data_IF_617898012295
#
_entry.id   IF_617898012295
#
_cell.length_a   1.000
_cell.length_b   1.000
_cell.length_c   1.000
_cell.angle_alpha   90.00
_cell.angle_beta   90.00
_cell.angle_gamma   90.00
#
_symmetry.space_group_name_H-M   'P 1'
#
loop_
_entity.id
_entity.type
_entity.pdbx_description
1 polymer ?
#
# COMPACT_ATOMS: atom_id res chain seq x y z
N UNK A 1 14.11 0.20 -33.07
CA UNK A 1 15.84 0.08 -33.22
C UNK A 1 16.10 1.25 -33.94
N UNK A 2 16.14 1.41 -34.95
CA UNK A 2 16.63 2.39 -36.02
C UNK A 2 16.11 3.98 -35.39
N UNK A 3 14.65 4.29 -35.49
CA UNK A 3 14.07 5.29 -34.71
C UNK A 3 14.80 5.58 -33.43
N UNK A 4 15.14 4.64 -32.65
CA UNK A 4 15.88 5.28 -31.08
C UNK A 4 17.15 5.32 -31.33
N UNK A 5 18.03 4.97 -32.30
CA UNK A 5 19.80 5.26 -32.71
C UNK A 5 19.30 6.68 -32.93
N UNK A 6 18.56 6.88 -34.16
CA UNK A 6 18.13 8.31 -34.44
C UNK A 6 18.31 9.72 -33.75
N UNK A 7 17.36 9.38 -32.66
CA UNK A 7 17.08 9.95 -31.35
C UNK A 7 18.32 10.08 -30.88
N UNK A 8 19.23 8.89 -30.52
CA UNK A 8 19.85 8.84 -29.42
C UNK A 8 21.54 9.67 -30.24
N UNK A 9 21.75 9.10 -31.27
CA UNK A 9 22.42 10.26 -32.19
C UNK A 9 22.75 11.36 -32.32
N UNK A 10 21.07 11.96 -32.66
CA UNK A 10 20.53 13.33 -32.51
C UNK A 10 21.35 14.01 -31.57
N UNK A 11 20.64 13.64 -29.91
CA UNK A 11 21.41 13.79 -28.84
C UNK A 11 23.06 14.29 -28.87
N UNK A 12 23.44 13.64 -29.53
CA UNK A 12 25.32 13.36 -29.56
C UNK A 12 25.47 14.32 -30.42
N UNK A 13 24.43 14.78 -31.44
CA UNK A 13 24.84 15.60 -32.58
C UNK A 13 25.96 14.86 -33.64
N UNK A 14 25.72 13.39 -33.52
CA UNK A 14 26.33 12.64 -34.42
C UNK A 14 24.98 11.73 -35.34
N UNK A 15 24.10 12.39 -35.59
CA UNK A 15 23.10 11.63 -36.47
C UNK A 15 24.12 11.75 -37.93
N UNK A 16 23.91 10.48 -39.14
CA UNK A 16 24.59 10.34 -39.95
C UNK A 16 25.93 9.91 -39.90
N UNK A 17 26.61 10.26 -38.78
CA UNK A 17 27.91 9.64 -38.43
C UNK A 17 28.68 8.29 -38.93
N UNK A 18 29.68 7.80 -39.73
CA UNK A 18 29.80 6.51 -39.27
C UNK A 18 29.94 5.79 -38.34
N UNK A 19 29.98 6.14 -37.27
CA UNK A 19 29.77 5.33 -35.72
C UNK A 19 28.12 4.80 -36.15
N UNK A 20 26.86 5.94 -36.52
CA UNK A 20 25.92 6.10 -36.56
C UNK A 20 25.26 4.52 -37.33
N UNK A 21 25.74 4.88 -38.54
CA UNK A 21 25.43 4.19 -39.88
C UNK A 21 26.15 2.76 -39.44
N UNK A 22 27.06 2.08 -39.75
CA UNK A 22 27.51 1.12 -38.36
C UNK A 22 26.53 0.36 -37.53
N UNK A 23 26.48 1.27 -36.56
CA UNK A 23 25.58 0.37 -35.76
C UNK A 23 24.44 0.19 -36.30
N UNK A 24 23.61 1.11 -36.98
CA UNK A 24 22.59 0.41 -37.41
C UNK A 24 22.43 -0.62 -38.20
N UNK A 25 23.67 -0.77 -39.23
CA UNK A 25 23.79 -2.10 -40.25
C UNK A 25 24.36 -3.22 -38.96
N UNK A 26 25.06 -2.81 -37.77
CA UNK A 26 25.72 -4.01 -36.76
C UNK A 26 24.22 -4.58 -36.27
N UNK A 27 23.33 -3.84 -35.72
CA UNK A 27 22.22 -3.65 -34.76
C UNK A 27 21.05 -4.74 -35.91
N UNK A 28 20.94 -4.45 -37.02
CA UNK A 28 19.78 -4.86 -38.10
C UNK A 28 20.35 -6.03 -38.24
N UNK A 29 21.53 -6.44 -38.38
CA UNK A 29 22.21 -8.15 -38.44
C UNK A 29 21.93 -8.90 -37.36
N UNK A 30 22.07 -8.66 -36.02
CA UNK A 30 22.20 -9.02 -35.26
C UNK A 30 20.33 -9.29 -34.68
N UNK A 31 19.26 -8.63 -35.15
CA UNK A 31 17.75 -8.67 -35.01
C UNK A 31 17.14 -10.14 -36.19
N UNK A 32 18.03 -9.77 -37.46
CA UNK A 32 17.64 -10.84 -38.70
C UNK A 32 18.39 -11.87 -37.57
N UNK A 33 19.35 -12.45 -37.07
CA UNK A 33 20.05 -13.65 -36.98
C UNK A 33 19.52 -14.16 -35.59
N UNK A 34 18.93 -13.47 -34.27
CA UNK A 34 18.58 -13.14 -33.30
C UNK A 34 17.00 -13.00 -32.82
N UNK A 35 16.90 -12.10 -33.77
CA UNK A 35 15.42 -11.17 -32.72
C UNK A 35 15.80 -10.32 -32.00
N UNK A 36 17.06 -10.09 -31.62
CA UNK A 36 17.50 -9.28 -30.37
C UNK A 36 18.86 -8.41 -31.21
N UNK A 37 19.04 -7.01 -30.14
CA UNK A 37 20.44 -6.75 -30.67
C UNK A 37 21.07 -6.08 -28.89
N UNK A 38 22.09 -6.18 -28.61
CA UNK A 38 22.79 -5.54 -27.35
C UNK A 38 22.93 -4.15 -27.56
N UNK A 39 21.90 -3.67 -26.39
CA UNK A 39 21.99 -2.41 -26.28
C UNK A 39 23.19 -1.64 -25.36
N UNK A 40 23.62 -0.82 -25.62
CA UNK A 40 24.96 -0.11 -25.10
C UNK A 40 24.25 0.28 -23.80
N UNK A 41 25.53 0.25 -22.31
CA UNK A 41 24.98 0.89 -21.29
C UNK A 41 24.69 2.06 -21.57
N UNK A 42 25.08 3.03 -22.12
CA UNK A 42 25.21 4.41 -21.93
C UNK A 42 23.45 4.52 -23.07
N UNK A 43 23.28 4.00 -24.26
CA UNK A 43 22.34 3.91 -25.02
C UNK A 43 21.03 3.88 -23.67
N UNK A 44 20.92 2.54 -23.48
CA UNK A 44 20.47 2.44 -21.69
C UNK A 44 20.17 3.05 -20.61
N UNK A 45 21.18 3.87 -20.58
CA UNK A 45 20.84 5.07 -19.93
C UNK A 45 20.01 6.37 -20.46
N UNK A 46 20.18 6.44 -21.62
CA UNK A 46 19.91 7.67 -22.19
C UNK A 46 18.42 7.09 -22.40
N UNK A 47 17.84 5.96 -23.03
CA UNK A 47 16.41 5.26 -23.02
C UNK A 47 15.74 5.63 -22.15
N UNK A 48 16.21 4.97 -20.13
CA UNK A 48 15.51 5.54 -19.28
C UNK A 48 15.46 6.54 -18.89
N UNK A 49 16.12 7.81 -19.04
CA UNK A 49 15.93 8.91 -19.03
C UNK A 49 15.16 9.36 -20.06
N UNK A 50 14.46 9.17 -21.00
CA UNK A 50 14.23 9.64 -22.25
C UNK A 50 12.63 9.31 -22.03
N UNK A 51 12.81 7.80 -21.25
CA UNK A 51 11.30 7.06 -21.28
C UNK A 51 10.71 8.03 -19.83
N UNK A 52 11.16 8.57 -18.52
CA UNK A 52 11.06 9.56 -17.85
C UNK A 52 10.67 10.61 -18.58
N UNK A 53 11.23 11.52 -19.47
CA UNK A 53 10.77 12.38 -19.86
C UNK A 53 9.47 12.54 -20.90
N UNK A 54 9.54 11.34 -21.48
CA UNK A 54 7.86 11.20 -22.34
C UNK A 54 6.86 10.44 -20.93
N UNK A 55 7.28 9.97 -20.04
CA UNK A 55 6.02 10.10 -19.00
C UNK A 55 5.28 10.76 -18.71
N UNK A 56 4.10 10.71 -19.28
CA UNK A 56 2.92 11.79 -19.43
C UNK A 56 1.85 11.84 -18.09
N UNK A 57 2.38 10.91 -17.12
CA UNK A 57 1.41 11.15 -15.81
C UNK A 57 2.37 11.11 -14.69
N UNK A 58 3.45 11.83 -14.74
CA UNK A 58 5.03 11.99 -13.74
C UNK A 58 4.72 13.77 -14.06
N UNK A 59 4.41 14.51 -13.07
CA UNK A 59 4.34 15.90 -12.54
C UNK A 59 6.23 16.29 -12.32
N UNK A 60 6.67 14.87 -11.40
CA UNK A 60 8.60 15.52 -11.43
C UNK A 60 9.58 15.25 -12.45
N UNK A 61 9.12 15.55 -13.81
CA UNK A 61 9.88 15.42 -15.21
C UNK A 61 10.97 16.35 -15.15
N UNK A 62 10.86 17.87 -14.10
CA UNK A 62 12.46 18.78 -14.08
C UNK A 62 13.52 18.34 -14.11
N UNK A 63 13.35 16.72 -13.32
CA UNK A 63 14.38 15.97 -12.65
C UNK A 63 14.92 14.81 -14.17
N UNK A 64 14.37 14.57 -14.96
CA UNK A 64 14.50 13.50 -16.25
C UNK A 64 16.13 13.37 -16.05
N UNK A 65 17.02 14.37 -16.48
CA UNK A 65 18.34 13.99 -16.42
C UNK A 65 19.01 13.42 -15.28
N UNK A 66 18.33 13.37 -13.91
CA UNK A 66 19.18 13.59 -12.99
C UNK A 66 18.45 11.56 -12.72
N UNK A 67 19.23 10.63 -13.27
CA UNK A 67 18.67 9.59 -13.14
C UNK A 67 19.92 8.61 -12.86
N UNK A 68 20.10 7.98 -12.21
CA UNK A 68 21.07 6.42 -11.93
C UNK A 68 20.12 5.41 -12.40
N UNK A 69 21.67 5.00 -13.52
CA UNK A 69 21.31 3.56 -14.19
C UNK A 69 21.76 2.45 -13.07
N UNK A 70 21.56 2.05 -12.61
CA UNK A 70 22.16 0.50 -12.53
C UNK A 70 21.95 -0.86 -13.80
N UNK A 71 23.15 -0.93 -14.23
CA UNK A 71 22.54 -1.96 -15.16
C UNK A 71 22.61 -3.21 -14.80
N UNK A 72 21.74 -4.54 -14.46
CA UNK A 72 21.56 -5.55 -13.77
C UNK A 72 21.07 -6.46 -14.53
N UNK A 73 21.69 -6.26 -16.32
CA UNK A 73 21.18 -7.07 -17.52
C UNK A 73 22.38 -8.29 -17.48
N UNK A 74 23.70 -8.68 -16.29
CA UNK A 74 23.91 -9.78 -16.35
C UNK A 74 23.42 -10.97 -15.21
N UNK A 75 22.18 -10.36 -14.27
CA UNK A 75 21.43 -10.94 -13.52
C UNK A 75 20.73 -12.54 -14.00
N UNK A 76 21.06 -13.73 -13.18
CA UNK A 76 20.79 -14.33 -13.63
C UNK A 76 19.55 -15.38 -12.73
N UNK A 77 19.72 -15.20 -11.57
CA UNK A 77 18.83 -16.13 -10.68
C UNK A 77 18.03 -14.37 -9.58
N UNK A 78 16.91 -15.00 -8.88
CA UNK A 78 15.95 -14.07 -8.04
C UNK A 78 17.23 -13.50 -6.87
N UNK A 79 17.92 -14.25 -6.29
CA UNK A 79 19.11 -13.69 -5.26
C UNK A 79 19.43 -12.93 -6.02
N UNK A 80 20.05 -12.94 -7.00
CA UNK A 80 20.81 -11.77 -7.84
C UNK A 80 19.91 -10.66 -7.83
N UNK A 81 18.77 -10.76 -8.30
CA UNK A 81 17.47 -9.54 -8.31
C UNK A 81 17.35 -8.79 -7.16
N UNK A 82 17.50 -9.76 -5.87
CA UNK A 82 17.17 -9.04 -4.23
C UNK A 82 18.39 -8.59 -4.19
N UNK A 83 19.65 -9.08 -4.36
CA UNK A 83 21.43 -8.23 -4.18
C UNK A 83 21.03 -6.59 -5.10
N UNK A 84 20.81 -6.85 -6.29
CA UNK A 84 20.42 -5.81 -6.71
C UNK A 84 19.43 -4.76 -6.46
N UNK A 85 18.25 -4.99 -5.73
CA UNK A 85 17.16 -4.05 -5.09
C UNK A 85 17.50 -3.67 -3.94
N UNK A 86 18.21 -4.77 -3.03
CA UNK A 86 18.65 -3.95 -1.87
C UNK A 86 19.90 -2.76 -1.69
N UNK A 87 20.60 -3.14 -3.15
CA UNK A 87 21.98 -1.91 -3.62
C UNK A 87 20.86 -0.38 -4.34
N UNK A 88 19.56 -1.18 -4.56
CA UNK A 88 19.28 0.14 -5.05
C UNK A 88 18.27 1.02 -3.64
N UNK A 89 17.66 0.72 -3.27
CA UNK A 89 17.05 1.02 -2.30
C UNK A 89 17.95 1.72 -0.95
N UNK A 90 19.32 1.09 -0.82
CA UNK A 90 20.63 1.50 0.31
C UNK A 90 20.70 2.73 -0.97
N UNK A 91 21.25 3.20 -1.79
CA UNK A 91 21.54 3.86 -2.83
C UNK A 91 20.50 5.24 -2.93
N UNK A 92 19.31 4.85 -3.24
CA UNK A 92 18.01 6.15 -2.94
C UNK A 92 17.73 6.57 -1.76
N UNK A 93 17.36 5.72 -0.86
CA UNK A 93 17.69 6.26 0.34
C UNK A 93 18.04 7.39 0.90
N UNK A 94 20.14 7.28 0.90
CA UNK A 94 20.54 7.82 1.15
C UNK A 94 20.55 8.70 2.20
N UNK A 95 20.08 8.00 3.45
CA UNK A 95 19.85 8.70 4.55
C UNK A 95 18.89 9.72 4.64
N UNK A 96 18.05 9.64 3.71
CA UNK A 96 16.72 10.20 3.92
C UNK A 96 17.29 11.69 2.45
N UNK A 97 17.85 11.96 2.13
CA UNK A 97 18.65 12.95 1.13
C UNK A 97 18.34 11.77 -0.47
N UNK A 98 17.10 11.88 -0.87
CA UNK A 98 16.38 10.76 -1.62
C UNK A 98 17.05 11.02 -3.01
N UNK A 99 17.38 10.01 -4.11
CA UNK A 99 18.41 10.31 -5.20
C UNK A 99 16.85 9.14 -5.99
N UNK A 100 17.08 10.00 -7.04
CA UNK A 100 16.15 8.73 -8.18
C UNK A 100 17.39 8.10 -8.80
N UNK A 101 16.83 6.80 -8.76
CA UNK A 101 17.67 5.45 -9.76
C UNK A 101 16.84 4.64 -10.42
N UNK A 102 17.07 4.00 -11.22
CA UNK A 102 16.16 2.97 -12.24
C UNK A 102 17.22 1.64 -12.11
N UNK A 103 16.89 0.89 -11.67
CA UNK A 103 17.55 -0.78 -12.00
C UNK A 103 17.30 -1.64 -13.32
N UNK A 104 17.88 -1.97 -14.49
CA UNK A 104 17.26 -2.66 -15.42
C UNK A 104 18.04 -4.03 -15.24
N UNK A 105 17.08 -5.06 -14.70
CA UNK A 105 17.30 -6.79 -15.30
C UNK A 105 17.10 -7.18 -16.97
N UNK A 106 17.15 -8.37 -17.16
CA UNK A 106 17.23 -8.76 -18.63
C UNK A 106 16.19 -8.83 -19.04
N UNK A 107 16.31 -8.25 -20.56
CA UNK A 107 15.73 -7.69 -21.73
C UNK A 107 14.51 -9.47 -21.82
N UNK A 108 13.13 -9.10 -22.23
CA UNK A 108 12.32 -10.38 -22.61
C UNK A 108 13.34 -10.86 -23.46
N UNK A 109 13.23 -12.18 -24.18
CA UNK A 109 13.28 -12.87 -25.27
C UNK A 109 12.28 -13.42 -25.43
N UNK A 110 11.87 -14.74 -25.82
CA UNK A 110 10.62 -15.46 -25.82
C UNK A 110 9.26 -14.96 -25.29
N UNK A 111 9.14 -14.21 -24.28
CA UNK A 111 8.24 -13.94 -23.49
C UNK A 111 7.80 -15.01 -22.46
N UNK A 112 8.62 -16.31 -22.61
CA UNK A 112 9.04 -17.27 -21.19
C UNK A 112 9.90 -17.36 -20.33
N UNK A 113 10.60 -16.50 -20.42
CA UNK A 113 12.52 -15.88 -19.87
C UNK A 113 12.08 -14.64 -19.30
N UNK A 114 11.41 -14.24 -18.63
CA UNK A 114 10.87 -12.84 -18.19
C UNK A 114 11.48 -12.52 -16.86
N UNK A 115 12.41 -11.53 -16.48
CA UNK A 115 12.46 -10.98 -15.09
C UNK A 115 11.54 -10.40 -14.55
N UNK A 116 10.63 -10.67 -13.84
CA UNK A 116 9.82 -9.92 -13.12
C UNK A 116 10.03 -9.49 -11.78
N UNK A 117 9.35 -8.45 -11.17
CA UNK A 117 9.09 -8.07 -9.61
C UNK A 117 7.85 -7.84 -9.57
N UNK A 118 6.57 -8.64 -8.64
CA UNK A 118 5.87 -8.77 -8.74
C UNK A 118 4.79 -7.91 -7.78
N UNK A 119 5.84 -7.78 -6.77
CA UNK A 119 5.38 -6.47 -6.27
C UNK A 119 5.13 -4.97 -6.73
N UNK A 120 3.44 -4.14 -6.74
CA UNK A 120 3.56 -3.01 -7.54
C UNK A 120 4.59 -2.16 -7.21
N UNK A 121 5.06 -2.03 -5.76
CA UNK A 121 6.11 -1.24 -5.69
C UNK A 121 7.03 -1.66 -4.82
N UNK A 122 8.54 -1.58 -4.27
CA UNK A 122 9.35 -2.38 -3.97
C UNK A 122 9.28 -2.31 -2.07
N UNK A 123 8.12 -1.16 -1.91
CA UNK A 123 8.14 -1.47 -0.47
C UNK A 123 6.92 -0.94 -0.49
N UNK A 124 5.90 -1.61 0.30
CA UNK A 124 4.48 -1.51 0.66
C UNK A 124 4.29 -1.78 1.96
N UNK A 125 3.29 -1.41 2.11
CA UNK A 125 2.30 -2.36 3.30
C UNK A 125 1.44 -3.13 2.88
N UNK A 126 1.30 -4.46 3.90
CA UNK A 126 0.27 -5.64 3.44
C UNK A 126 -1.09 -5.15 4.42
N UNK A 127 -1.92 -6.20 3.68
CA UNK A 127 -3.61 -5.89 3.64
C UNK A 127 -3.93 -7.10 4.29
N UNK A 128 -4.75 -7.35 5.55
CA UNK A 128 -5.09 -8.51 5.96
C UNK A 128 -6.30 -8.35 6.09
N UNK A 129 -7.19 -9.35 4.90
CA UNK A 129 -8.81 -9.49 5.08
C UNK A 129 -9.13 -10.20 6.26
N UNK A 130 -9.92 -9.48 7.28
CA UNK A 130 -10.56 -10.14 8.61
C UNK A 130 -11.73 -10.72 8.12
N UNK A 131 -11.79 -11.77 9.21
CA UNK A 131 -13.70 -12.54 8.92
C UNK A 131 -14.96 -12.11 8.67
N UNK A 132 -14.71 -10.96 9.54
CA UNK A 132 -15.90 -10.20 9.39
C UNK A 132 -16.35 -8.81 8.46
N UNK A 133 -15.23 -8.91 7.31
CA UNK A 133 -14.77 -8.41 6.11
C UNK A 133 -13.89 -6.82 6.41
N UNK A 134 -13.89 -7.00 7.75
CA UNK A 134 -12.80 -5.69 7.84
C UNK A 134 -11.13 -5.80 7.18
N UNK A 135 -10.07 -5.07 7.06
CA UNK A 135 -9.00 -5.29 6.31
C UNK A 135 -8.00 -3.99 7.42
N UNK A 136 -6.91 -5.12 7.84
CA UNK A 136 -6.20 -4.68 8.83
C UNK A 136 -4.78 -4.13 7.58
N UNK A 137 -4.18 -3.04 7.87
CA UNK A 137 -3.10 -2.51 7.25
C UNK A 137 -3.50 -1.95 5.74
N UNK A 138 -3.35 -2.13 4.29
CA UNK A 138 -3.34 -1.55 3.44
C UNK A 138 -4.14 -2.31 2.51
N UNK A 139 -5.73 -2.03 2.39
CA UNK A 139 -6.49 -2.57 1.43
C UNK A 139 -6.02 -2.66 -0.32
N UNK A 140 -5.61 -1.82 -0.56
CA UNK A 140 -4.95 -1.95 -1.69
C UNK A 140 -4.37 -3.32 -2.11
N UNK A 141 -3.70 -3.56 -1.05
CA UNK A 141 -2.64 -4.84 -1.03
C UNK A 141 -2.96 -6.21 -0.61
N UNK A 142 -4.48 -5.88 -0.66
CA UNK A 142 -5.01 -7.40 0.41
C UNK A 142 -4.56 -8.40 -0.80
N UNK A 143 -5.06 -8.05 -1.57
CA UNK A 143 -4.90 -9.58 -2.95
C UNK A 143 -3.51 -9.98 -2.73
N UNK A 144 -2.37 -8.97 -3.05
CA UNK A 144 -1.15 -9.71 -2.94
C UNK A 144 -0.77 -10.22 -1.98
N UNK A 145 -1.20 -9.36 -0.45
CA UNK A 145 -0.80 -10.32 0.69
C UNK A 145 -1.23 -11.55 0.62
N UNK A 146 -2.34 -11.99 0.19
CA UNK A 146 -2.42 -13.62 -0.04
C UNK A 146 -1.94 -14.29 -1.40
N UNK A 147 -1.06 -13.48 -2.13
CA UNK A 147 -0.54 -14.36 -2.98
C UNK A 147 1.05 -14.17 -1.88
N UNK A 148 1.32 -13.55 -1.20
CA UNK A 148 2.35 -13.50 -0.37
C UNK A 148 2.44 -14.72 1.05
N UNK A 149 1.23 -14.87 1.42
CA UNK A 149 0.73 -15.75 2.01
C UNK A 149 0.88 -16.78 1.75
N UNK A 150 0.08 -17.36 0.05
CA UNK A 150 0.14 -18.75 -0.56
C UNK A 150 1.17 -19.15 -1.06
N UNK A 151 1.94 -18.31 -1.20
CA UNK A 151 4.02 -18.30 -1.54
C UNK A 151 4.82 -18.79 -0.01
N UNK A 152 3.80 -18.58 0.99
CA UNK A 152 4.24 -19.20 2.83
C UNK A 152 4.87 -18.19 3.08
N UNK A 153 4.94 -16.67 2.78
CA UNK A 153 5.10 -15.69 3.71
C UNK A 153 4.48 -15.62 4.93
N UNK A 154 4.71 -15.27 6.16
CA UNK A 154 3.62 -14.68 7.15
C UNK A 154 4.07 -13.22 7.96
N UNK A 155 3.12 -12.45 7.73
CA UNK A 155 2.74 -11.23 8.11
C UNK A 155 2.69 -11.14 10.26
N UNK A 156 2.69 -10.32 10.38
CA UNK A 156 2.43 -10.04 11.94
C UNK A 156 0.96 -10.33 11.91
N UNK A 157 0.70 -9.56 10.99
CA UNK A 157 -1.22 -9.00 11.13
C UNK A 157 -1.17 -7.56 11.60
N UNK A 158 -0.25 -6.50 11.20
CA UNK A 158 -0.11 -5.41 11.95
C UNK A 158 -0.75 -4.56 10.87
N UNK A 159 -0.89 -3.16 11.14
CA UNK A 159 -1.44 -1.73 10.19
C UNK A 159 -0.47 -1.48 9.12
N UNK A 160 1.12 -1.85 9.44
CA UNK A 160 1.75 -1.19 8.73
C UNK A 160 3.28 -2.34 8.78
N UNK A 161 2.82 -3.53 8.22
CA UNK A 161 3.91 -4.57 8.11
C UNK A 161 4.16 -4.78 6.63
N UNK A 162 5.08 -4.56 6.92
CA UNK A 162 6.04 -4.63 5.24
C UNK A 162 6.13 -5.94 4.73
N UNK A 163 5.61 -6.03 3.28
CA UNK A 163 5.67 -6.81 2.73
C UNK A 163 6.57 -7.46 1.88
N UNK A 164 7.11 -8.32 1.66
CA UNK A 164 8.51 -9.19 1.11
C UNK A 164 8.24 -8.97 -0.65
N UNK A 165 9.64 -9.01 -0.91
CA UNK A 165 9.56 -9.20 -2.24
C UNK A 165 9.71 -10.04 -2.59
N UNK A 166 8.51 -10.50 -4.01
CA UNK A 166 8.18 -11.88 -4.76
C UNK A 166 8.89 -11.67 -6.04
N UNK A 167 9.92 -12.47 -6.38
CA UNK A 167 10.61 -11.99 -7.64
C UNK A 167 10.76 -13.56 -8.31
N UNK A 168 10.85 -13.05 -9.87
CA UNK A 168 11.05 -14.42 -10.46
C UNK A 168 11.84 -13.77 -11.68
N UNK A 169 13.13 -14.46 -11.30
CA UNK A 169 14.05 -14.56 -12.13
C UNK A 169 13.81 -15.72 -14.18
N UNK A 170 14.63 -15.39 -15.00
CA UNK A 170 14.29 -15.96 -16.24
C UNK A 170 13.08 -16.69 -16.12
N UNK A 171 11.92 -16.52 -16.04
CA UNK A 171 10.38 -17.22 -16.28
C UNK A 171 10.45 -18.53 -15.16
N UNK A 172 11.24 -18.59 -14.35
CA UNK A 172 11.14 -19.34 -13.31
C UNK A 172 10.47 -19.36 -12.13
N UNK A 173 9.99 -20.14 -11.42
CA UNK A 173 9.30 -20.02 -9.86
C UNK A 173 9.35 -18.66 -9.24
N UNK A 174 8.38 -17.61 -8.86
CA UNK A 174 8.84 -16.58 -7.86
C UNK A 174 9.38 -17.25 -6.35
N UNK A 175 10.38 -16.08 -6.16
CA UNK A 175 11.00 -16.57 -4.94
C UNK A 175 10.94 -15.71 -3.91
N UNK A 176 10.58 -15.69 -2.56
CA UNK A 176 9.95 -14.51 -1.51
C UNK A 176 11.16 -14.22 -0.77
N UNK A 177 11.43 -12.84 -0.92
CA UNK A 177 12.70 -12.23 0.11
C UNK A 177 12.02 -11.12 0.88
N UNK A 178 12.83 -11.18 2.46
CA UNK A 178 12.13 -9.89 3.38
C UNK A 178 13.33 -9.24 2.92
N UNK A 179 13.23 -7.73 3.12
CA UNK A 179 13.87 -6.27 2.82
C UNK A 179 14.25 -6.62 4.31
N UNK A 180 16.02 -6.59 4.71
CA UNK A 180 16.69 -6.15 6.07
C UNK A 180 16.09 -4.63 6.27
N UNK A 181 16.01 -4.81 7.38
CA UNK A 181 15.02 -3.46 8.25
C UNK A 181 15.73 -1.83 7.93
N UNK A 182 17.37 -2.22 8.22
CA UNK A 182 18.04 -1.01 7.57
C UNK A 182 17.62 -0.88 6.38
N UNK A 183 16.94 -1.00 5.75
CA UNK A 183 16.79 -0.14 4.66
C UNK A 183 15.34 0.06 3.99
N UNK A 184 14.67 0.17 5.38
CA UNK A 184 13.30 0.33 5.77
C UNK A 184 13.42 1.56 6.32
N UNK A 185 13.19 2.45 5.68
CA UNK A 185 13.08 4.50 5.88
C UNK A 185 12.04 4.29 6.39
N UNK A 186 11.09 4.68 7.40
CA UNK A 186 10.07 5.38 7.49
C UNK A 186 9.93 6.47 8.45
N UNK A 187 8.99 6.78 7.41
CA UNK A 187 8.74 8.21 8.78
C UNK A 187 7.27 8.14 9.45
N UNK A 188 7.44 8.26 11.08
CA UNK A 188 6.44 8.64 11.45
C UNK A 188 5.69 9.97 12.07
N UNK A 189 4.15 10.05 11.68
CA UNK A 189 3.79 11.37 11.61
C UNK A 189 3.46 11.73 13.01
N UNK A 190 3.62 13.06 12.58
CA UNK A 190 3.23 14.39 13.92
C UNK A 190 2.44 15.41 13.27
N UNK A 191 1.82 16.44 14.26
CA UNK A 191 1.33 17.51 13.66
C UNK A 191 1.81 18.77 14.51
N UNK A 192 2.31 19.74 13.65
CA UNK A 192 2.76 20.82 14.19
C UNK A 192 2.17 21.68 15.07
N UNK A 193 0.51 21.27 14.92
CA UNK A 193 -0.43 21.94 15.66
C UNK A 193 -1.05 21.12 16.39
N UNK A 194 -1.12 20.14 16.49
CA UNK A 194 -2.12 18.50 17.13
C UNK A 194 -1.33 17.85 17.52
N UNK A 195 -0.91 17.87 18.69
CA UNK A 195 -0.12 16.65 19.96
C UNK A 195 -0.47 15.53 19.57
N UNK A 196 -2.19 15.36 19.97
CA UNK A 196 -2.87 14.20 19.53
C UNK A 196 -2.63 13.03 18.36
N UNK A 197 -1.84 14.01 16.98
CA UNK A 197 -1.61 12.87 15.81
C UNK A 197 -0.49 12.38 16.13
N UNK A 198 -0.13 12.01 16.39
CA UNK A 198 1.26 10.71 17.01
C UNK A 198 0.60 9.98 17.87
N UNK A 199 -0.47 9.78 18.46
CA UNK A 199 -0.88 8.64 19.01
C UNK A 199 -1.88 8.41 18.38
N UNK A 200 -1.86 8.52 16.96
CA UNK A 200 -2.96 7.75 16.02
C UNK A 200 -1.69 6.41 15.64
N UNK A 201 -0.70 6.63 15.35
CA UNK A 201 0.62 6.02 15.85
C UNK A 201 0.83 5.79 14.03
N UNK A 202 0.50 6.75 13.13
CA UNK A 202 0.52 6.28 11.87
C UNK A 202 2.28 6.40 11.08
N UNK A 203 2.32 6.22 10.04
CA UNK A 203 3.59 6.10 9.59
C UNK A 203 3.67 5.68 8.30
N UNK A 204 4.97 6.19 7.37
CA UNK A 204 5.08 5.59 5.89
C UNK A 204 6.26 5.57 5.56
N UNK A 205 6.54 4.81 4.59
CA UNK A 205 7.76 4.33 4.06
C UNK A 205 8.58 5.99 3.33
N UNK A 206 9.95 5.98 3.46
CA UNK A 206 10.59 7.64 2.78
C UNK A 206 10.25 7.27 1.17
N UNK A 207 10.56 5.62 0.79
CA UNK A 207 10.59 6.03 -0.55
C UNK A 207 9.98 5.52 -1.50
N UNK A 208 9.01 5.81 -2.13
CA UNK A 208 8.42 5.55 -3.86
C UNK A 208 8.71 4.92 -4.42
N UNK A 209 9.35 3.38 -4.76
CA UNK A 209 9.75 2.76 -5.91
C UNK A 209 8.70 1.95 -6.42
N UNK A 210 8.34 2.41 -7.84
CA UNK A 210 7.36 1.96 -8.71
C UNK A 210 8.49 0.35 -9.29
N UNK A 211 8.05 -0.63 -8.95
CA UNK A 211 8.52 -2.04 -9.55
C UNK A 211 7.60 -3.02 -10.71
N UNK A 212 6.54 -2.28 -10.95
CA UNK A 212 5.96 -3.43 -11.64
C UNK A 212 5.28 -2.88 -13.31
N UNK A 213 6.38 -2.01 -13.57
CA UNK A 213 6.14 -1.56 -15.28
C UNK A 213 7.15 -2.09 -15.72
N UNK A 214 7.06 -2.23 -17.22
CA UNK A 214 7.79 -2.62 -17.85
C UNK A 214 8.44 -1.44 -19.14
N UNK A 215 9.77 -1.33 -18.91
CA UNK A 215 10.30 -0.56 -19.49
C UNK A 215 10.84 -0.61 -21.22
N UNK A 216 10.42 0.12 -22.40
CA UNK A 216 10.93 -0.04 -23.46
C UNK A 216 11.50 0.91 -24.24
N UNK A 217 12.19 0.59 -24.87
CA UNK A 217 13.41 1.45 -25.27
C UNK A 217 14.10 0.61 -27.14
N UNK A 218 13.99 1.29 -27.79
CA UNK A 218 14.51 0.50 -29.74
C UNK A 218 13.84 -0.48 -29.79
N UNK A 219 12.44 -0.71 -29.47
CA UNK A 219 12.10 -2.35 -29.73
C UNK A 219 12.53 -3.38 -28.40
N UNK A 220 13.05 -3.36 -27.43
CA UNK A 220 13.48 -3.85 -25.95
C UNK A 220 12.30 -3.72 -24.92
N UNK A 221 11.86 -4.84 -24.76
CA UNK A 221 11.40 -4.84 -23.47
C UNK A 221 11.81 -5.23 -22.25
N UNK A 222 12.02 -4.69 -21.29
CA UNK A 222 12.48 -5.08 -20.34
C UNK A 222 11.30 -4.94 -18.97
N UNK A 223 10.68 -6.32 -18.88
CA UNK A 223 9.68 -6.18 -17.49
C UNK A 223 9.78 -6.20 -16.20
N UNK A 224 11.34 -6.20 -15.87
CA UNK A 224 12.18 -5.82 -14.39
C UNK A 224 12.75 -4.76 -14.27
N UNK A 225 11.89 -3.36 -14.10
CA UNK A 225 12.75 -2.43 -14.01
C UNK A 225 12.51 -1.24 -13.27
N UNK A 226 12.56 -1.64 -12.00
CA UNK A 226 11.97 -0.96 -10.70
C UNK A 226 12.87 0.75 -10.66
N UNK A 227 12.30 1.64 -10.70
CA UNK A 227 12.72 2.42 -10.57
C UNK A 227 11.85 3.44 -8.95
N UNK A 228 12.99 5.02 -8.98
CA UNK A 228 12.12 5.69 -7.75
C UNK A 228 12.43 7.00 -8.17
N UNK A 229 11.81 7.94 -7.47
CA UNK A 229 11.75 9.54 -7.26
C UNK A 229 11.85 9.51 -5.47
N UNK A 230 10.98 10.38 -5.28
CA UNK A 230 10.82 11.26 -3.99
C UNK A 230 9.47 11.57 -3.93
N UNK A 231 8.56 11.38 -3.06
CA UNK A 231 6.95 11.52 -2.56
C UNK A 231 7.03 12.75 -3.10
N UNK A 232 5.60 13.29 -3.75
CA UNK A 232 4.36 14.69 -3.94
C UNK A 232 4.17 13.92 -2.54
N UNK A 233 3.88 14.92 -1.62
CA UNK A 233 3.52 14.50 -0.17
C UNK A 233 1.46 14.51 -0.75
N UNK A 234 1.06 14.88 -1.35
CA UNK A 234 -0.58 14.26 -1.49
C UNK A 234 -0.80 12.87 -2.16
N UNK A 235 0.20 12.30 -3.18
CA UNK A 235 0.38 11.11 -2.88
C UNK A 235 -0.14 10.26 -1.40
N UNK A 236 0.69 10.64 -0.39
CA UNK A 236 0.31 10.06 0.78
C UNK A 236 -0.80 10.86 1.50
N UNK A 237 -0.54 12.08 1.68
CA UNK A 237 -1.75 12.88 2.57
C UNK A 237 -3.18 12.83 2.09
N UNK A 238 -3.22 12.84 0.67
CA UNK A 238 -4.69 12.50 0.34
C UNK A 238 -4.73 11.09 -0.35
N UNK A 239 -3.88 10.61 -1.06
CA UNK A 239 -4.69 9.45 -1.86
C UNK A 239 -4.21 8.25 -0.19
N UNK A 240 -3.05 8.26 -0.06
CA UNK A 240 -2.74 6.90 0.77
C UNK A 240 -3.66 6.81 1.85
N UNK A 241 -3.65 7.74 2.73
CA UNK A 241 -3.87 8.15 4.25
C UNK A 241 -5.47 8.44 3.79
N UNK A 242 -6.18 9.04 3.05
CA UNK A 242 -7.61 9.73 2.85
C UNK A 242 -8.77 8.76 1.96
N UNK A 243 -8.37 8.01 1.05
CA UNK A 243 -9.04 7.36 0.12
C UNK A 243 -10.14 6.57 0.42
N UNK A 244 -11.13 6.46 0.46
CA UNK A 244 -11.99 5.30 1.42
C UNK A 244 -11.34 4.05 0.92
N UNK A 245 -11.00 3.48 -0.31
CA UNK A 245 -10.44 2.13 -0.49
C UNK A 245 -9.24 1.95 0.01
N UNK A 246 -8.51 3.06 0.81
CA UNK A 246 -7.25 2.73 1.45
C UNK A 246 -7.34 2.59 3.03
N UNK A 247 -6.53 3.74 3.73
CA UNK A 247 -6.10 3.60 5.28
C UNK A 247 -7.47 4.38 5.53
N UNK A 248 -8.16 5.65 5.01
CA UNK A 248 -9.45 5.71 5.06
C UNK A 248 -9.58 7.04 6.28
N UNK A 249 -8.53 7.52 7.08
CA UNK A 249 -8.73 7.81 8.26
C UNK A 249 -9.64 9.18 8.84
N UNK A 250 -9.82 9.96 7.46
CA UNK A 250 -10.38 10.85 7.77
C UNK A 250 -11.42 11.22 8.46
N UNK A 251 -12.68 10.12 9.05
CA UNK A 251 -14.06 10.37 9.88
C UNK A 251 -12.76 10.29 11.37
N UNK A 252 -11.73 9.15 11.23
CA UNK A 252 -10.60 9.39 12.69
C UNK A 252 -10.50 10.67 13.14
N UNK A 253 -9.46 11.30 12.04
CA UNK A 253 -8.89 12.64 12.27
C UNK A 253 -9.81 13.74 12.73
N UNK A 254 -11.05 13.69 11.99
CA UNK A 254 -12.42 14.64 12.15
C UNK A 254 -12.82 15.05 13.60
N UNK A 255 -13.04 13.72 13.81
CA UNK A 255 -13.39 13.54 15.86
C UNK A 255 -12.54 14.22 16.25
N UNK A 256 -11.35 13.87 16.14
CA UNK A 256 -9.69 14.71 17.02
C UNK A 256 -9.95 15.81 16.94
N UNK A 257 -10.80 16.55 16.18
CA UNK A 257 -10.62 17.88 15.33
C UNK A 257 -11.65 18.53 15.96
N UNK A 258 -12.90 17.39 16.70
CA UNK A 258 -14.29 18.59 16.93
C UNK A 258 -14.57 18.88 15.71
N UNK A 259 -14.81 18.50 14.65
CA UNK A 259 -15.50 18.84 13.52
C UNK A 259 -17.20 18.29 13.41
N UNK A 260 -17.82 19.06 12.68
CA UNK A 260 -19.36 18.90 12.61
C UNK A 260 -19.13 17.91 11.40
N UNK A 261 -19.05 16.64 11.80
CA UNK A 261 -19.21 15.39 10.74
C UNK A 261 -20.70 14.77 10.08
N UNK A 262 -21.55 15.75 10.40
CA UNK A 262 -23.19 15.48 10.25
C UNK A 262 -23.26 15.62 9.13
N UNK A 263 -23.20 17.12 8.59
CA UNK A 263 -23.32 17.49 7.39
C UNK A 263 -21.96 17.95 6.58
N UNK A 264 -22.18 17.42 5.34
CA UNK A 264 -21.43 18.40 3.99
C UNK A 264 -21.32 19.57 3.43
N UNK A 265 -21.78 20.36 4.35
CA UNK A 265 -21.61 21.96 4.10
C UNK A 265 -20.83 22.38 5.29
N UNK A 266 -20.06 21.85 6.20
CA UNK A 266 -19.11 22.41 7.40
C UNK A 266 -17.92 21.85 6.64
N UNK A 267 -17.88 21.10 5.16
CA UNK A 267 -16.45 21.34 4.52
C UNK A 267 -14.93 20.42 5.67
N UNK A 268 -16.12 19.44 6.36
CA UNK A 268 -14.82 18.61 7.26
C UNK A 268 -13.98 17.96 6.98
N UNK A 269 -14.64 17.20 5.78
CA UNK A 269 -13.49 16.26 4.64
C UNK A 269 -12.95 17.07 4.50
N UNK A 270 -12.58 18.20 3.36
CA UNK A 270 -11.93 19.09 3.28
C UNK A 270 -10.73 19.91 4.26
N UNK A 271 -11.04 20.42 5.38
CA UNK A 271 -10.60 20.65 6.68
C UNK A 271 -9.35 19.67 6.70
N UNK A 272 -10.22 18.53 7.00
CA UNK A 272 -8.90 17.40 8.03
C UNK A 272 -8.37 16.45 6.97
N UNK A 273 -8.46 16.64 5.25
CA UNK A 273 -7.71 16.56 4.60
C UNK A 273 -6.36 17.29 4.23
N UNK A 274 -6.77 18.47 4.40
CA UNK A 274 -5.46 19.56 4.56
C UNK A 274 -4.67 19.38 5.59
N UNK A 275 -5.33 18.81 7.10
CA UNK A 275 -4.28 18.82 8.15
C UNK A 275 -3.70 17.86 8.16
N UNK A 276 -4.37 16.70 7.54
CA UNK A 276 -3.61 15.27 7.38
C UNK A 276 -2.30 15.58 5.77
N UNK A 277 -2.44 16.08 5.35
CA UNK A 277 -1.37 16.66 4.21
C UNK A 277 0.04 17.52 4.78
N UNK A 278 -0.58 18.29 6.24
CA UNK A 278 0.45 19.07 6.63
C UNK A 278 1.42 18.37 7.60
N UNK A 279 0.77 17.27 8.03
CA UNK A 279 1.40 16.58 9.41
C UNK A 279 2.58 15.69 8.55
N UNK A 280 1.83 15.42 7.23
CA UNK A 280 3.03 14.54 6.42
C UNK A 280 4.02 15.26 5.74
N UNK A 281 3.79 16.53 5.26
CA UNK A 281 4.47 17.65 5.07
C UNK A 281 5.57 17.57 6.18
N UNK A 282 5.17 17.99 7.33
CA UNK A 282 5.70 18.41 8.78
C UNK A 282 6.40 17.31 9.06
N UNK A 283 6.46 16.27 9.51
CA UNK A 283 6.83 14.80 9.57
C UNK A 283 8.10 14.41 8.67
N UNK A 284 8.28 14.08 7.46
CA UNK A 284 9.03 14.41 6.09
C UNK A 284 10.49 15.15 6.76
N UNK A 285 9.75 16.25 6.80
CA UNK A 285 10.67 17.89 6.96
C UNK A 285 11.35 17.19 8.33
N UNK A 286 10.61 17.10 9.43
CA UNK A 286 11.33 17.11 11.05
C UNK A 286 12.37 15.74 10.66
N UNK A 287 12.31 14.74 9.88
CA UNK A 287 12.90 13.39 9.83
C UNK A 287 13.96 13.33 8.62
N UNK A 288 14.04 14.55 8.15
CA UNK A 288 15.11 14.89 7.20
C UNK A 288 15.03 14.34 6.23
N UNK A 289 13.64 13.76 5.96
CA UNK A 289 13.57 12.73 4.32
C UNK A 289 13.12 13.83 3.53
N UNK A 290 13.58 13.86 1.70
CA UNK A 290 13.01 14.92 0.80
C UNK A 290 11.91 14.20 0.50
N UNK A 291 11.07 15.28 0.24
CA UNK A 291 9.64 15.04 0.18
C UNK A 291 9.17 16.72 -0.48
N UNK A 292 8.02 16.64 -1.75
CA UNK A 292 7.93 17.79 -2.39
C UNK A 292 6.27 18.10 -1.84
N UNK A 293 5.67 19.82 -1.76
CA UNK A 293 4.46 19.68 -1.66
C UNK A 293 3.62 20.21 -3.09
N UNK A 294 2.79 19.91 -3.43
CA UNK A 294 2.01 19.83 -4.80
C UNK A 294 1.90 21.09 -5.31
N UNK A 295 2.09 22.22 -4.56
CA UNK A 295 2.38 23.78 -5.78
C UNK A 295 3.62 23.70 -6.30
N UNK A 296 4.96 23.16 -5.35
CA UNK A 296 6.03 23.24 -5.44
C UNK A 296 6.29 22.76 -6.74
N UNK A 297 5.62 21.07 -6.72
CA UNK A 297 5.70 20.11 -7.95
C UNK A 297 4.78 20.88 -9.28
N UNK A 298 3.96 21.59 -9.05
CA UNK A 298 3.47 22.14 -10.40
C UNK A 298 3.66 22.98 -10.57
N UNK A 299 4.25 23.90 -9.69
CA UNK A 299 5.26 25.02 -11.05
C UNK A 299 6.67 24.78 -11.61
N UNK A 300 7.19 23.77 -10.84
CA UNK A 300 8.17 23.02 -11.50
C UNK A 300 7.81 22.23 -12.61
N UNK A 301 6.81 21.70 -12.43
CA UNK A 301 5.87 21.26 -13.80
C UNK A 301 6.00 22.19 -15.23
N UNK A 302 5.33 23.28 -14.65
CA UNK A 302 5.34 24.25 -15.96
C UNK A 302 6.26 24.60 -16.65
N UNK A 303 7.63 25.25 -15.33
CA UNK A 303 8.94 25.39 -15.99
C UNK A 303 9.29 24.29 -16.90
N UNK A 304 9.19 23.23 -16.18
CA UNK A 304 9.88 21.70 -17.34
C UNK A 304 9.12 21.77 -18.64
N UNK A 305 7.43 22.00 -18.74
CA UNK A 305 6.69 21.98 -19.84
C UNK A 305 6.96 23.25 -20.64
N UNK A 306 7.60 24.21 -20.56
CA UNK A 306 7.76 25.35 -21.35
C UNK A 306 9.62 25.03 -22.20
N UNK A 307 10.05 24.25 -21.07
CA UNK A 307 11.62 23.99 -21.72
C UNK A 307 11.35 22.86 -22.97
N UNK A 308 10.26 22.29 -22.36
CA UNK A 308 10.16 20.67 -23.44
C UNK A 308 9.71 21.55 -25.07
N UNK A 309 8.82 22.63 -24.92
CA UNK A 309 7.80 23.18 -25.70
C UNK A 309 9.35 23.93 -26.52
N UNK A 310 10.36 24.40 -25.99
CA UNK A 310 11.44 25.13 -26.66
C UNK A 310 12.35 23.91 -27.16
N UNK A 311 12.48 23.04 -26.78
CA UNK A 311 13.79 21.97 -26.60
C UNK A 311 13.11 21.35 -28.18
N UNK A 312 11.91 20.70 -27.64
CA UNK A 312 11.32 19.75 -29.12
C UNK A 312 9.84 19.57 -29.27
N UNK A 313 9.21 21.32 -29.37
CA UNK A 313 8.18 21.29 -29.79
C UNK A 313 6.92 20.92 -28.91
N UNK A 314 6.69 20.05 -28.00
CA UNK A 314 6.23 19.33 -27.46
C UNK A 314 6.08 18.85 -26.14
N UNK A 315 5.48 18.66 -24.98
CA UNK A 315 5.61 17.78 -23.49
C UNK A 315 4.18 17.07 -23.84
N UNK A 316 4.23 15.47 -23.60
CA UNK A 316 3.02 14.76 -23.56
C UNK A 316 2.98 15.09 -22.14
N UNK A 317 1.57 15.20 -21.76
CA UNK A 317 1.37 15.26 -20.50
C UNK A 317 -0.52 14.70 -20.40
N UNK A 318 -0.88 13.79 -19.53
CA UNK A 318 -2.12 13.22 -18.77
C UNK A 318 -2.68 14.15 -17.84
N UNK A 319 -3.72 15.71 -18.10
CA UNK A 319 -3.90 16.67 -17.43
C UNK A 319 -4.74 15.50 -15.93
N UNK A 320 -5.34 14.40 -16.11
CA UNK A 320 -5.98 13.87 -14.94
C UNK A 320 -5.17 13.85 -13.89
N UNK A 321 -3.60 13.36 -14.31
CA UNK A 321 -2.90 12.48 -13.19
C UNK A 321 -2.05 13.67 -12.96
N UNK A 322 -1.68 15.18 -13.74
CA UNK A 322 -0.69 16.12 -13.33
C UNK A 322 -0.95 17.00 -12.42
N UNK A 323 -2.92 17.03 -12.14
CA UNK A 323 -3.36 18.17 -11.69
C UNK A 323 -3.71 16.97 -9.99
N UNK A 324 -2.93 17.79 -9.31
CA UNK A 324 -3.17 17.14 -7.49
C UNK A 324 -4.52 16.91 -6.90
N UNK A 325 -4.74 16.06 -6.64
CA UNK A 325 -5.79 15.51 -6.00
C UNK A 325 -6.45 15.92 -4.97
N UNK A 326 -6.23 17.51 -4.16
CA UNK A 326 -6.52 18.40 -3.28
C UNK A 326 -5.63 19.53 -4.03
N UNK A 327 -6.74 20.58 -3.76
CA UNK A 327 -6.48 21.84 -4.59
C UNK A 327 -5.84 22.15 -6.02
N UNK A 328 -6.96 21.46 -6.70
CA UNK A 328 -6.40 21.46 -7.99
C UNK A 328 -6.44 22.61 -8.60
N UNK A 329 -7.34 23.80 -8.53
CA UNK A 329 -7.81 24.79 -9.11
C UNK A 329 -6.53 25.95 -8.43
N UNK A 330 -6.20 25.83 -7.27
CA UNK A 330 -5.35 26.74 -7.05
C UNK A 330 -3.82 26.33 -7.52
N UNK A 331 -3.41 25.04 -7.94
CA UNK A 331 -2.55 25.14 -8.79
C UNK A 331 -2.15 25.26 -10.20
N UNK A 332 -1.14 25.82 -11.17
CA UNK A 332 -0.80 26.54 -12.52
C UNK A 332 -1.48 25.88 -13.17
N UNK A 333 -1.07 24.08 -13.21
CA UNK A 333 -1.28 23.27 -14.22
C UNK A 333 -2.83 22.85 -14.61
N UNK A 334 -3.94 23.17 -13.53
CA UNK A 334 -5.11 23.01 -13.44
C UNK A 334 -5.57 23.84 -14.89
N UNK A 335 -5.36 25.04 -14.77
CA UNK A 335 -5.80 25.94 -16.19
C UNK A 335 -5.00 26.09 -17.04
N UNK A 336 -3.81 25.23 -17.53
CA UNK A 336 -2.87 24.53 -18.83
C UNK A 336 -3.61 23.32 -19.84
N UNK A 337 -3.98 23.69 -21.06
CA UNK A 337 -4.27 22.38 -21.60
C UNK A 337 -2.94 22.03 -22.25
N UNK A 338 -3.33 20.45 -22.02
CA UNK A 338 -2.20 19.49 -22.30
C UNK A 338 -2.86 18.54 -23.33
N UNK A 339 -1.97 18.06 -24.33
CA UNK A 339 -2.09 16.57 -25.25
C UNK A 339 -1.74 15.41 -24.79
N UNK A 340 -2.31 14.78 -24.18
CA UNK A 340 -1.95 12.94 -23.87
C UNK A 340 -1.51 12.33 -25.15
N UNK A 341 0.02 12.23 -25.41
CA UNK A 341 0.16 11.32 -26.65
C UNK A 341 1.08 10.50 -25.96
N UNK A 342 1.41 9.19 -26.83
CA UNK A 342 2.72 8.33 -26.27
C UNK A 342 3.85 8.43 -27.39
N UNK A 343 4.89 8.88 -26.45
CA UNK A 343 6.54 8.87 -27.44
C UNK A 343 7.04 7.28 -26.76
N UNK A 344 8.12 6.93 -27.79
CA UNK A 344 9.09 6.05 -26.93
C UNK A 344 10.30 6.49 -26.87
N UNK A 345 11.46 6.02 -25.72
CA UNK A 345 11.48 5.29 -25.16
C UNK A 345 10.41 5.31 -23.89
N UNK A 346 9.91 4.36 -23.22
CA UNK A 346 8.57 4.63 -22.53
C UNK A 346 8.42 3.64 -21.49
N UNK A 347 7.65 3.80 -20.16
CA UNK A 347 7.58 3.28 -19.55
C UNK A 347 5.88 2.31 -19.36
N UNK A 348 5.68 1.46 -18.85
CA UNK A 348 4.59 0.58 -20.16
C UNK A 348 3.75 0.19 -19.13
N UNK A 349 2.63 -0.09 -18.78
CA UNK A 349 1.82 -0.99 -17.60
C UNK A 349 2.15 -2.76 -18.33
N UNK A 350 2.07 -3.43 -17.51
CA UNK A 350 2.04 -4.88 -17.53
C UNK A 350 0.85 -5.56 -17.00
N UNK A 351 0.82 -6.72 -17.81
CA UNK A 351 -0.10 -7.80 -16.97
C UNK A 351 0.07 -7.96 -15.46
N UNK A 352 -0.33 -8.24 -14.44
CA UNK A 352 0.19 -8.25 -13.61
C UNK A 352 0.65 -9.74 -12.84
N UNK A 353 1.74 -10.40 -12.84
CA UNK A 353 2.75 -11.29 -12.81
C UNK A 353 1.93 -12.69 -12.56
N UNK A 354 1.15 -12.68 -11.49
CA UNK A 354 0.31 -13.93 -10.99
C UNK A 354 -0.69 -14.17 -11.34
N UNK A 355 -1.26 -13.47 -12.27
CA UNK A 355 -2.68 -13.45 -13.24
C UNK A 355 -2.19 -14.55 -14.08
N UNK A 356 -0.89 -14.83 -14.49
CA UNK A 356 -0.45 -15.36 -15.89
C UNK A 356 0.41 -16.41 -15.31
N UNK A 357 0.32 -16.69 -14.18
CA UNK A 357 1.45 -17.63 -13.77
C UNK A 357 0.81 -19.05 -13.60
N UNK A 358 1.66 -19.85 -13.82
CA UNK A 358 1.13 -20.99 -14.10
C UNK A 358 1.73 -21.93 -12.45
N UNK A 359 0.61 -21.69 -11.34
CA UNK A 359 0.70 -22.66 -9.86
C UNK A 359 1.30 -23.91 -9.74
N UNK A 360 2.18 -24.45 -9.92
CA UNK A 360 2.66 -26.03 -9.33
C UNK A 360 0.99 -26.32 -8.45
N UNK A 361 0.27 -27.49 -8.89
CA UNK A 361 -0.99 -28.23 -8.13
C UNK A 361 0.30 -28.47 -6.48
N UNK A 362 0.62 -27.30 -5.69
CA UNK A 362 0.69 -27.81 -3.78
C UNK A 362 0.25 -28.78 -3.88
N UNK A 363 1.03 -30.15 -4.08
CA UNK A 363 0.23 -31.64 -3.15
C UNK A 363 -0.48 -30.81 -2.38
N UNK A 364 -1.65 -31.35 -1.86
CA UNK A 364 -2.70 -31.10 -0.94
C UNK A 364 -1.76 -32.14 0.08
N UNK A 365 -1.22 -31.47 1.11
CA UNK A 365 -1.23 -32.13 2.79
C UNK A 365 -2.06 -32.74 2.77
N UNK A 366 -2.18 -34.79 2.61
CA UNK A 366 -2.91 -35.44 2.90
C UNK A 366 -3.54 -34.94 3.91
N UNK A 367 -5.35 -35.29 3.54
CA UNK A 367 -6.51 -35.20 5.06
C UNK A 367 -6.24 -36.01 6.09
N UNK A 368 -5.54 -36.85 6.17
CA UNK A 368 -4.59 -36.87 7.94
C UNK A 368 -3.92 -35.58 8.00
N UNK A 369 -2.53 -35.33 7.79
CA UNK A 369 -2.01 -34.55 7.71
C UNK A 369 -3.16 -33.29 8.40
N UNK A 370 -3.69 -32.33 7.68
CA UNK A 370 -4.78 -31.82 8.03
C UNK A 370 -5.42 -31.98 9.07
N UNK A 371 -6.42 -33.72 9.33
CA UNK A 371 -6.95 -33.80 10.52
C UNK A 371 -5.72 -33.85 11.51
N UNK A 372 -4.87 -33.99 11.94
CA UNK A 372 -4.15 -34.06 12.73
C UNK A 372 -3.66 -33.11 13.54
N UNK A 373 -3.14 -32.07 12.28
CA UNK A 373 -3.12 -30.11 12.59
C UNK A 373 -4.26 -29.70 12.99
N UNK A 374 -5.53 -30.00 12.98
CA UNK A 374 -7.07 -29.47 13.22
C UNK A 374 -7.35 -30.06 14.26
N UNK A 375 -6.56 -31.56 14.84
CA UNK A 375 -7.42 -32.45 16.00
C UNK A 375 -6.25 -31.66 17.20
N UNK A 376 -4.73 -31.11 16.50
CA UNK A 376 -3.91 -30.78 17.64
C UNK A 376 -4.37 -29.39 18.14
N UNK A 377 -4.55 -28.51 17.28
CA UNK A 377 -5.22 -27.00 16.89
C UNK A 377 -6.47 -27.34 17.50
N UNK A 378 -7.46 -28.25 17.61
CA UNK A 378 -8.78 -27.96 18.24
C UNK A 378 -8.34 -28.57 19.67
N UNK A 379 -7.47 -29.74 20.16
CA UNK A 379 -6.98 -29.97 21.36
C UNK A 379 -6.46 -29.05 22.11
N UNK A 380 -5.90 -28.13 21.66
CA UNK A 380 -4.98 -27.05 22.19
C UNK A 380 -5.46 -25.67 22.87
N UNK A 381 -6.97 -25.62 21.40
CA UNK A 381 -7.83 -24.47 21.94
C UNK A 381 -8.87 -25.19 22.38
N UNK A 382 -9.25 -26.25 22.78
CA UNK A 382 -10.14 -26.72 23.67
C UNK A 382 -9.27 -26.73 25.02
N UNK A 383 -8.30 -27.22 25.14
CA UNK A 383 -7.59 -27.10 26.40
C UNK A 383 -7.61 -25.44 27.10
N UNK A 384 -6.74 -24.55 26.16
CA UNK A 384 -7.25 -23.01 26.37
C UNK A 384 -8.38 -22.31 27.20
N UNK A 385 -9.52 -23.03 26.06
CA UNK A 385 -10.94 -22.49 26.55
C UNK A 385 -11.17 -23.20 27.55
N UNK A 386 -11.10 -24.58 28.12
CA UNK A 386 -11.08 -24.65 29.53
C UNK A 386 -10.91 -24.35 31.01
N UNK A 387 -9.64 -23.37 30.51
CA UNK A 387 -8.58 -22.42 31.27
C UNK A 387 -9.26 -20.91 31.10
N UNK A 388 -10.65 -20.87 30.75
CA UNK A 388 -10.97 -19.47 30.41
C UNK A 388 -12.07 -19.29 31.49
N UNK A 389 -12.09 -18.07 32.39
CA UNK A 389 -13.46 -18.24 33.14
C UNK A 389 -14.90 -17.55 32.28
N UNK A 390 -15.80 -18.15 32.57
CA UNK A 390 -16.94 -17.55 32.02
C UNK A 390 -17.46 -16.17 32.00
N UNK A 391 -17.76 -15.27 31.53
CA UNK A 391 -18.47 -14.54 31.35
C UNK A 391 -19.79 -14.18 30.52
N UNK A 392 -21.03 -14.36 31.84
CA UNK A 392 -22.07 -14.31 31.16
C UNK A 392 -22.67 -12.81 30.90
N UNK A 393 -22.84 -12.47 29.79
CA UNK A 393 -23.00 -11.02 29.98
C UNK A 393 -24.95 -11.26 29.48
N UNK A 394 -25.55 -9.89 29.91
CA UNK A 394 -27.19 -9.83 30.20
C UNK A 394 -27.48 -8.41 29.10
N UNK A 395 -28.74 -8.85 28.33
CA UNK A 395 -28.60 -7.92 27.98
C UNK A 395 -30.60 -7.29 28.31
N UNK A 396 -30.64 -5.97 28.36
CA UNK A 396 -32.13 -5.61 28.64
C UNK A 396 -31.97 -4.63 27.68
N UNK A 397 -33.18 -4.12 26.82
CA UNK A 397 -33.97 -3.10 25.98
C UNK A 397 -35.08 -3.76 25.28
N UNK A 398 -35.63 -2.09 24.80
CA UNK A 398 -36.55 -1.81 24.88
C UNK A 398 -36.62 -1.25 22.73
N UNK A 399 -35.52 -0.70 22.34
CA UNK A 399 -35.89 -0.52 21.03
C UNK A 399 -34.27 -1.49 20.33
N UNK A 400 -33.63 -1.99 21.03
CA UNK A 400 -32.36 -3.07 20.54
C UNK A 400 -30.88 -2.55 20.99
N UNK A 401 -30.92 -1.24 21.08
CA UNK A 401 -29.56 -0.36 21.37
C UNK A 401 -28.55 -1.51 22.25
N UNK A 402 -29.48 -1.77 23.51
CA UNK A 402 -28.10 -2.66 24.74
C UNK A 402 -27.70 -4.47 24.32
N UNK A 403 -28.47 -4.50 23.19
CA UNK A 403 -28.56 -5.89 22.75
C UNK A 403 -27.10 -5.91 21.68
N UNK A 404 -27.09 -4.36 20.75
CA UNK A 404 -26.42 -4.50 20.13
C UNK A 404 -24.79 -4.04 20.80
N UNK A 405 -24.78 -3.38 22.45
CA UNK A 405 -23.82 -3.25 22.79
C UNK A 405 -23.21 -4.25 23.54
N UNK A 406 -24.20 -5.50 24.03
CA UNK A 406 -24.13 -6.48 24.33
C UNK A 406 -22.88 -7.67 23.60
N UNK A 407 -23.36 -7.33 22.24
CA UNK A 407 -22.30 -8.23 21.63
C UNK A 407 -21.38 -7.78 21.35
N UNK A 408 -21.27 -6.15 21.21
CA UNK A 408 -20.00 -5.55 21.26
C UNK A 408 -19.10 -5.82 22.20
N UNK A 409 -19.75 -6.46 23.08
CA UNK A 409 -18.88 -6.28 24.52
C UNK A 409 -18.31 -7.68 24.90
N UNK A 410 -19.03 -8.51 24.17
CA UNK A 410 -19.15 -10.18 24.20
C UNK A 410 -18.10 -10.49 23.22
N UNK A 411 -17.64 -9.05 21.96
CA UNK A 411 -16.47 -9.62 21.27
C UNK A 411 -15.26 -9.04 21.18
N UNK A 412 -15.36 -8.08 22.69
CA UNK A 412 -14.31 -7.35 23.20
C UNK A 412 -13.58 -8.61 24.29
N UNK A 413 -15.23 -9.72 25.33
CA UNK A 413 -14.13 -10.22 26.29
C UNK A 413 -13.88 -11.63 25.60
N UNK A 414 -14.29 -11.90 24.58
CA UNK A 414 -14.04 -13.58 23.95
C UNK A 414 -12.40 -13.75 23.89
N UNK A 415 -11.81 -12.86 23.71
CA UNK A 415 -10.30 -13.16 24.04
C UNK A 415 -9.84 -13.65 25.32
N UNK A 416 -10.34 -13.37 26.41
CA UNK A 416 -9.59 -13.51 27.92
C UNK A 416 -11.10 -14.23 28.61
N UNK A 417 -12.61 -13.91 28.43
CA UNK A 417 -13.27 -14.97 28.70
C UNK A 417 -14.05 -15.92 27.76
N UNK A 418 -14.21 -17.17 28.30
CA UNK A 418 -15.74 -17.59 27.66
C UNK A 418 -17.07 -16.60 27.88
N UNK A 419 -17.21 -16.42 26.72
CA UNK A 419 -18.80 -15.39 26.44
C UNK A 419 -19.69 -15.95 26.22
N UNK A 420 -21.05 -15.75 26.93
CA UNK A 420 -22.36 -15.82 26.89
C UNK A 420 -23.01 -15.32 26.71
N UNK A 421 -23.99 -14.60 25.71
CA UNK A 421 -25.02 -13.43 25.67
C UNK A 421 -26.17 -13.82 25.68
N UNK A 422 -26.95 -13.02 26.79
CA UNK A 422 -28.29 -13.80 27.15
C UNK A 422 -29.22 -12.97 27.65
N UNK A 423 -30.64 -13.01 26.80
CA UNK A 423 -31.71 -11.80 26.92
C UNK A 423 -31.98 -11.90 28.30
N UNK A 424 -32.27 -10.77 29.36
CA UNK A 424 -32.14 -10.49 30.82
C UNK A 424 -33.67 -11.57 31.16
N UNK A 425 -34.51 -11.56 30.50
CA UNK A 425 -35.81 -12.42 30.95
C UNK A 425 -35.97 -14.12 30.32
N UNK A 426 -34.55 -14.49 29.90
CA UNK A 426 -34.04 -15.99 29.28
C UNK A 426 -33.32 -16.14 30.41
N UNK A 427 -32.73 -15.67 31.52
CA UNK A 427 -32.09 -15.79 32.32
C UNK A 427 -32.48 -16.50 33.57
N UNK A 428 -31.94 -17.67 34.04
CA UNK A 428 -32.43 -18.30 34.91
C UNK A 428 -31.70 -18.01 36.22
N UNK A 429 -31.87 -17.62 36.96
CA UNK A 429 -31.92 -16.70 38.33
C UNK A 429 -31.09 -17.74 39.17
N UNK A 430 -31.30 -19.15 39.38
CA UNK A 430 -30.61 -20.30 40.29
C UNK A 430 -29.11 -20.28 39.64
N UNK A 431 -28.71 -20.02 38.34
CA UNK A 431 -27.65 -19.58 37.79
C UNK A 431 -26.60 -18.86 38.79
N UNK A 432 -27.36 -17.60 39.47
CA UNK A 432 -26.33 -16.51 39.95
C UNK A 432 -25.46 -16.97 40.99
N UNK A 433 -25.55 -17.81 41.75
CA UNK A 433 -24.23 -18.04 42.77
C UNK A 433 -23.23 -19.24 42.27
N UNK A 434 -23.17 -19.49 41.06
CA UNK A 434 -22.32 -20.04 39.90
C UNK A 434 -21.46 -19.44 39.21
N UNK A 435 -22.28 -18.02 38.72
CA UNK A 435 -21.24 -17.11 38.20
C UNK A 435 -19.93 -16.63 38.57
N UNK A 436 -19.36 -16.42 37.27
CA UNK A 436 -17.86 -16.37 37.83
C UNK A 436 -17.63 -14.84 37.94
N UNK A 437 -18.33 -14.21 36.38
CA UNK A 437 -18.58 -13.01 35.84
C UNK A 437 -20.02 -12.89 35.54
N UNK A 438 -20.80 -11.86 36.06
CA UNK A 438 -22.12 -11.50 35.58
C UNK A 438 -21.69 -9.85 35.39
N UNK A 439 -22.06 -10.00 33.71
CA UNK A 439 -22.28 -8.12 33.08
C UNK A 439 -23.61 -8.06 32.61
N UNK A 440 -24.25 -7.00 33.26
CA UNK A 440 -25.06 -6.49 32.92
C UNK A 440 -25.45 -5.16 31.91
N UNK A 441 -25.70 -5.31 30.86
CA UNK A 441 -26.33 -4.35 29.70
C UNK A 441 -27.42 -4.08 29.58
N UNK A 442 -28.13 -2.78 30.03
CA UNK A 442 -29.61 -2.36 30.44
C UNK A 442 -29.68 -1.20 29.79
N UNK A 443 -30.51 -0.66 28.95
CA UNK A 443 -31.17 0.39 28.78
C UNK A 443 -32.48 1.15 29.78
N UNK A 444 -32.53 2.03 29.36
CA UNK A 444 -33.45 3.11 30.47
C UNK A 444 -35.14 3.12 29.43
N UNK A 445 -35.93 3.31 30.51
CA UNK A 445 -37.18 3.30 29.11
C UNK A 445 -38.20 4.34 30.28
N UNK A 446 -38.42 5.23 29.61
CA UNK A 446 -39.58 6.53 30.19
C UNK A 446 -38.61 7.86 31.17
N UNK A 447 -38.97 7.73 32.64
CA UNK A 447 -38.79 8.27 33.23
C UNK A 447 -37.27 7.93 34.37
N UNK A 448 -36.47 6.64 33.65
CA UNK A 448 -35.68 5.80 34.33
C UNK A 448 -36.17 4.62 34.51
N UNK A 449 -36.88 3.79 34.23
CA UNK A 449 -37.64 2.68 34.55
C UNK A 449 -36.80 1.55 33.65
N UNK A 450 -36.78 0.38 34.19
CA UNK A 450 -36.09 -1.02 33.78
C UNK A 450 -37.20 -1.55 32.09
N UNK A 451 -36.12 -1.54 31.11
CA UNK A 451 -37.04 -2.48 30.35
C UNK A 451 -37.81 -3.68 30.53
N UNK A 452 -38.67 -3.93 29.92
CA UNK A 452 -39.79 -5.37 30.02
C UNK A 452 -39.37 -6.02 30.23
N UNK A 453 -38.70 -6.43 29.68
CA UNK A 453 -37.28 -8.02 29.48
C UNK A 453 -36.46 -8.25 30.71
N UNK A 454 -36.36 -6.44 31.42
CA UNK A 454 -35.32 -6.58 33.09
C UNK A 454 -36.37 -6.71 34.27
N UNK A 455 -37.69 -6.48 33.91
CA UNK A 455 -38.16 -6.28 35.28
C UNK A 455 -38.48 -7.25 36.37
N UNK A 456 -38.65 -9.04 35.33
CA UNK A 456 -38.54 -9.89 36.40
C UNK A 456 -36.92 -9.90 37.00
N UNK A 457 -36.12 -10.08 36.22
CA UNK A 457 -34.65 -10.04 36.69
C UNK A 457 -34.44 -8.84 37.90
N UNK A 458 -34.76 -7.63 37.58
CA UNK A 458 -34.48 -6.48 38.60
C UNK A 458 -35.67 -7.19 39.91
N UNK A 459 -36.88 -7.39 39.70
CA UNK A 459 -37.50 -7.63 41.48
C UNK A 459 -37.18 -8.91 41.80
N UNK A 460 -36.48 -9.80 41.29
CA UNK A 460 -36.08 -10.81 41.97
C UNK A 460 -34.48 -10.66 42.96
N UNK A 461 -33.51 -9.98 41.56
CA UNK A 461 -32.47 -9.44 42.71
C UNK A 461 -32.63 -8.55 43.70
N UNK A 462 -33.98 -7.46 43.49
CA UNK A 462 -34.18 -6.22 44.58
C UNK A 462 -34.60 -7.35 46.01
N UNK A 463 -35.53 -8.41 46.07
CA UNK A 463 -35.70 -9.38 46.71
C UNK A 463 -34.82 -10.16 47.55
N UNK A 464 -33.71 -10.40 46.49
CA UNK A 464 -32.27 -11.11 46.98
C UNK A 464 -32.16 -10.25 48.17
N UNK A 465 -31.41 -9.18 47.75
CA UNK A 465 -30.87 -7.95 48.66
C UNK A 465 -31.85 -7.27 49.71
N UNK A 466 -32.59 -7.66 49.88
CA UNK A 466 -33.61 -7.44 50.86
C UNK A 466 -33.49 -8.66 52.25
N UNK A 467 -33.65 -9.61 51.82
CA UNK A 467 -33.53 -10.83 52.61
C UNK A 467 -31.86 -10.80 53.15
N UNK A 468 -30.89 -10.37 52.31
CA UNK A 468 -29.55 -10.30 52.83
C UNK A 468 -29.26 -9.46 53.88
N UNK A 469 -30.12 -8.22 53.91
CA UNK A 469 -29.83 -7.07 54.43
C UNK A 469 -30.76 -7.40 56.31
N UNK A 470 -31.50 -8.06 56.24
CA UNK A 470 -32.33 -8.58 57.44
C UNK A 470 -31.70 -10.03 57.88
N UNK A 471 -30.75 -10.52 57.70
CA UNK A 471 -29.55 -11.18 58.18
C UNK A 471 -28.39 -10.40 58.56
#
# INVERSE_FOLDING_TARGET
MKEFLDLYYTSLNKRGSHEHKNNVDKYTKSIQASGLYDITTDMLSFGAKTAWRNASRCVGRIQWSNLKLFDRRDVTTSKQMFDAICEHIAYSNNNGNLRSAITIFPARTDGQHDFRIWNPQLISYAGYQQKDGSIIGDPANAEFTLVCERLGWKGNGGRFDILPLVLQANGGKPEIFELPQELILEVNFTHPRYPWFEELGLKWFGLPAVSHMCFEVGGLEFPGSPFNGWYMASEIGARDLCDNQRYNIIPEVAQYMDLDTTSQTSLWKDITMIEINVAVLHSFRMAGVTIMDHHTATETFVTHMHQEQISRGGCPADWVWIVPPISGSLTPVFHMEMLNYRLKPSYEYQQVAWIGYKWENFKRKTIRQVALAVLFTGFLMSKIAKKRIRCTILYATETGKSLQFAHSLAIIYRNTFTTEVICADEYDISKLPNETLLLVVTSTFGEGDAPSNAQELKKTIWNLSRKANDQ
#
